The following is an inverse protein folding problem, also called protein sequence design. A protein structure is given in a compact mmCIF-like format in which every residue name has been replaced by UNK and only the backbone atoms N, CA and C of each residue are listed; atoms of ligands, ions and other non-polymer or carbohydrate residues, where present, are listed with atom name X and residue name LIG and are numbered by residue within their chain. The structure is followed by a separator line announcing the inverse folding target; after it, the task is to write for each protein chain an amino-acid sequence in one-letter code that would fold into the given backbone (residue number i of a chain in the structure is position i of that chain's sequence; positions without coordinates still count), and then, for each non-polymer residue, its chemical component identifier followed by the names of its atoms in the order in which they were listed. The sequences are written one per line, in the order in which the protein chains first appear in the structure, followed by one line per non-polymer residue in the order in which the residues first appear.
data_IF_193716581629
#
_entry.id   IF_193716581629
#
_cell.length_a   1.000
_cell.length_b   1.000
_cell.length_c   1.000
_cell.angle_alpha   90.00
_cell.angle_beta   90.00
_cell.angle_gamma   90.00
#
_symmetry.space_group_name_H-M   'P 1'
#
loop_
_entity.id
_entity.type
_entity.pdbx_description
1 polymer ?
#
# COMPACT_ATOMS: atom_id res chain seq x y z
N UNK A 1 -40.22 56.72 -49.94
CA UNK A 1 -40.56 55.91 -49.50
C UNK A 1 -39.69 55.81 -47.98
N UNK A 2 -40.73 55.95 -47.05
CA UNK A 2 -41.39 55.21 -46.00
C UNK A 2 -40.99 53.09 -46.14
N UNK A 3 -40.15 52.91 -44.80
CA UNK A 3 -40.61 52.88 -43.39
C UNK A 3 -39.78 51.44 -42.82
N UNK A 4 -39.30 52.05 -41.81
CA UNK A 4 -39.15 50.94 -40.50
C UNK A 4 -38.14 49.39 -40.98
N UNK A 5 -37.47 49.59 -39.44
CA UNK A 5 -36.63 48.41 -39.60
C UNK A 5 -37.05 47.50 -38.28
N UNK A 6 -36.88 46.34 -38.19
CA UNK A 6 -36.36 46.17 -36.54
C UNK A 6 -35.12 45.58 -36.55
N UNK A 7 -34.12 46.23 -35.45
CA UNK A 7 -34.25 45.80 -34.34
C UNK A 7 -34.40 44.48 -33.64
N UNK A 8 -32.93 44.64 -33.62
CA UNK A 8 -32.42 43.87 -31.89
C UNK A 8 -31.12 43.05 -31.62
N UNK A 9 -30.20 43.28 -31.45
CA UNK A 9 -29.32 42.68 -30.82
C UNK A 9 -29.62 42.31 -29.32
N UNK A 10 -29.86 40.16 -29.62
CA UNK A 10 -30.47 39.54 -28.29
C UNK A 10 -30.37 38.25 -28.56
N UNK A 11 -29.02 37.94 -28.72
CA UNK A 11 -28.91 36.24 -28.39
C UNK A 11 -27.37 36.32 -27.93
N UNK A 12 -27.41 36.68 -26.72
CA UNK A 12 -26.43 36.54 -25.82
C UNK A 12 -26.91 36.36 -24.04
N UNK A 13 -27.97 36.45 -23.94
CA UNK A 13 -29.09 36.89 -22.48
C UNK A 13 -30.42 36.02 -22.50
N UNK A 14 -29.81 34.80 -22.17
CA UNK A 14 -31.33 34.14 -21.65
C UNK A 14 -31.06 32.35 -21.76
N UNK A 15 -29.62 32.12 -21.33
CA UNK A 15 -29.34 30.97 -20.69
C UNK A 15 -28.30 30.98 -19.40
N UNK A 16 -29.12 32.11 -18.55
CA UNK A 16 -28.26 32.30 -17.25
C UNK A 16 -29.23 32.01 -16.11
N UNK A 17 -29.37 30.97 -15.33
CA UNK A 17 -29.93 30.17 -13.97
C UNK A 17 -30.63 29.16 -14.40
N UNK A 18 -30.39 28.19 -13.51
CA UNK A 18 -30.48 26.92 -12.94
C UNK A 18 -30.23 25.73 -13.38
N UNK A 19 -29.21 24.65 -13.03
CA UNK A 19 -29.14 24.36 -11.60
C UNK A 19 -27.83 24.78 -10.95
N UNK A 20 -27.25 25.17 -9.86
CA UNK A 20 -26.90 24.75 -8.32
C UNK A 20 -26.76 23.31 -7.96
N UNK A 21 -26.57 23.13 -7.06
CA UNK A 21 -25.98 22.04 -6.23
C UNK A 21 -25.43 20.71 -6.89
N UNK A 22 -24.74 19.74 -6.64
CA UNK A 22 -24.06 19.78 -5.13
C UNK A 22 -22.41 19.34 -5.80
N UNK A 23 -21.50 20.22 -4.87
CA UNK A 23 -19.88 20.52 -4.67
C UNK A 23 -19.93 19.59 -3.46
N UNK A 24 -19.10 18.65 -3.81
CA UNK A 24 -17.97 18.60 -2.77
C UNK A 24 -17.18 17.64 -3.38
N UNK A 25 -15.50 17.87 -3.52
CA UNK A 25 -14.73 19.03 -3.23
C UNK A 25 -13.31 19.00 -3.24
N UNK A 26 -12.60 19.25 -4.78
CA UNK A 26 -11.27 19.28 -5.03
C UNK A 26 -10.66 20.56 -4.95
N UNK A 27 -10.64 21.32 -2.92
CA UNK A 27 -9.45 22.68 -3.16
C UNK A 27 -8.62 21.95 -3.08
N UNK A 28 -7.59 21.54 -4.11
CA UNK A 28 -6.25 21.70 -3.93
C UNK A 28 -6.16 23.17 -2.98
N UNK A 29 -6.12 23.41 -1.91
CA UNK A 29 -5.76 24.53 -1.16
C UNK A 29 -4.13 24.32 -1.23
N UNK A 30 -3.65 24.83 -2.21
CA UNK A 30 -2.35 25.60 -2.29
C UNK A 30 -2.37 27.10 -2.10
N UNK A 31 -2.58 27.11 -0.27
CA UNK A 31 -2.29 28.90 0.36
C UNK A 31 -2.05 28.22 1.65
N UNK A 32 -0.96 27.61 2.06
CA UNK A 32 -0.28 28.70 3.41
C UNK A 32 1.01 27.90 4.06
N UNK A 33 1.87 28.66 3.98
CA UNK A 33 3.46 28.37 4.08
C UNK A 33 3.80 27.66 5.48
N UNK A 34 3.18 26.90 6.09
CA UNK A 34 3.62 25.83 7.05
C UNK A 34 3.92 24.74 6.49
N UNK A 35 4.53 23.73 6.12
CA UNK A 35 5.07 21.84 6.53
C UNK A 35 4.15 21.54 7.93
N UNK A 36 2.57 21.67 7.35
CA UNK A 36 1.94 20.91 8.30
C UNK A 36 2.78 19.90 8.88
N UNK A 37 2.49 19.94 10.69
CA UNK A 37 3.28 18.72 10.86
C UNK A 37 2.94 17.61 11.17
N UNK A 38 3.79 16.35 10.67
CA UNK A 38 3.14 15.49 10.76
C UNK A 38 3.54 14.34 12.20
N UNK A 39 2.66 14.09 12.61
CA UNK A 39 2.68 12.91 13.91
C UNK A 39 2.58 11.63 13.54
N UNK A 40 3.08 10.68 14.06
CA UNK A 40 2.94 9.25 13.53
C UNK A 40 2.95 8.38 14.82
N UNK A 41 3.04 7.10 15.37
CA UNK A 41 2.99 6.25 15.89
C UNK A 41 4.01 5.72 15.56
N UNK A 42 4.42 4.72 16.16
CA UNK A 42 5.29 4.13 16.11
C UNK A 42 6.16 2.53 16.54
N UNK A 43 5.99 1.59 16.70
CA UNK A 43 5.96 -0.10 17.27
C UNK A 43 4.68 -0.59 17.26
N UNK A 44 4.59 -1.23 18.28
CA UNK A 44 3.47 -2.02 18.52
C UNK A 44 2.24 -1.39 18.70
N UNK A 45 0.86 -1.81 19.07
CA UNK A 45 -0.17 -1.86 19.80
C UNK A 45 -0.33 -1.06 20.89
N UNK A 46 1.05 -1.68 21.98
CA UNK A 46 0.78 -0.87 23.09
C UNK A 46 1.91 0.50 23.24
N UNK A 47 2.27 0.78 22.00
CA UNK A 47 2.40 2.12 21.99
C UNK A 47 1.44 3.46 21.47
N UNK A 48 1.10 4.37 22.98
CA UNK A 48 0.74 5.19 22.44
C UNK A 48 0.84 7.01 22.40
N UNK A 49 2.33 6.58 22.11
CA UNK A 49 3.45 8.00 21.66
C UNK A 49 3.26 8.04 20.30
N UNK A 50 3.08 9.40 19.77
CA UNK A 50 3.43 10.09 18.53
C UNK A 50 4.80 10.98 18.57
N UNK A 51 5.32 10.63 17.21
CA UNK A 51 6.56 11.68 17.16
C UNK A 51 6.79 12.37 15.60
N UNK A 52 7.01 13.68 15.51
CA UNK A 52 7.32 14.27 14.70
C UNK A 52 7.55 13.84 13.58
N UNK A 53 7.38 13.41 12.62
CA UNK A 53 7.68 12.65 11.61
C UNK A 53 7.85 13.33 9.94
N UNK A 54 7.14 14.79 10.35
CA UNK A 54 7.61 15.66 9.28
C UNK A 54 8.32 15.56 7.93
N UNK A 55 9.78 15.64 8.54
CA UNK A 55 10.77 15.80 7.78
C UNK A 55 11.12 14.48 6.87
N UNK A 56 10.24 13.56 7.08
CA UNK A 56 10.26 12.18 6.11
C UNK A 56 8.97 12.21 5.25
N UNK A 57 8.02 13.50 5.57
CA UNK A 57 6.73 13.41 4.98
C UNK A 57 7.38 14.64 3.67
N UNK A 58 8.23 15.68 4.28
CA UNK A 58 8.38 17.14 3.51
C UNK A 58 9.78 16.68 2.36
N UNK A 59 10.59 15.83 2.80
CA UNK A 59 11.91 15.54 2.12
C UNK A 59 10.80 14.66 0.82
N UNK A 60 9.93 14.34 0.80
CA UNK A 60 8.96 13.57 -0.30
C UNK A 60 9.10 11.78 -0.20
N UNK A 61 10.26 11.13 0.93
CA UNK A 61 10.90 10.34 1.07
C UNK A 61 9.33 9.49 1.07
N UNK A 62 8.51 9.77 2.13
CA UNK A 62 7.01 9.53 2.04
C UNK A 62 5.63 10.11 1.59
N UNK A 63 4.67 9.54 1.48
CA UNK A 63 3.38 10.11 1.13
C UNK A 63 2.44 9.32 2.46
N UNK A 64 1.46 10.08 2.77
CA UNK A 64 -0.14 9.70 3.37
C UNK A 64 -0.44 8.16 2.68
N UNK A 65 -0.91 7.40 3.51
CA UNK A 65 -1.81 6.51 3.20
C UNK A 65 -3.08 6.20 3.73
N UNK A 66 -4.19 7.00 2.96
CA UNK A 66 -5.17 7.14 3.00
C UNK A 66 -6.06 6.11 3.44
N UNK A 67 -6.11 5.45 4.19
CA UNK A 67 -7.02 3.69 4.56
C UNK A 67 -8.14 4.10 5.23
N UNK A 68 -7.52 4.93 6.21
CA UNK A 68 -8.93 5.24 7.52
C UNK A 68 -10.34 5.10 6.54
N UNK A 69 -11.66 4.52 7.66
CA UNK A 69 -12.99 4.89 7.44
C UNK A 69 -13.50 5.83 7.07
N UNK A 70 -12.96 7.43 7.27
CA UNK A 70 -13.22 8.29 6.98
C UNK A 70 -12.30 8.93 5.83
N UNK A 71 -11.23 8.32 5.12
CA UNK A 71 -10.67 8.82 4.15
C UNK A 71 -9.52 9.42 4.23
N UNK A 72 -8.67 9.64 5.66
CA UNK A 72 -7.92 10.32 6.57
C UNK A 72 -6.42 9.65 6.10
N UNK A 73 -5.69 10.48 5.96
CA UNK A 73 -4.31 9.41 6.63
C UNK A 73 -4.01 8.72 7.60
N UNK A 74 -3.16 7.29 7.58
CA UNK A 74 -3.10 6.50 8.75
C UNK A 74 -1.66 7.29 9.26
N UNK A 75 -2.40 7.25 10.44
CA UNK A 75 -1.10 8.11 11.53
C UNK A 75 -0.30 6.49 11.97
N UNK A 76 -0.23 5.66 11.48
CA UNK A 76 0.48 4.23 12.27
C UNK A 76 1.15 3.90 11.19
N UNK A 77 0.83 3.84 9.42
CA UNK A 77 1.55 3.16 8.12
C UNK A 77 1.30 4.64 7.06
N UNK A 78 2.62 4.35 6.60
CA UNK A 78 3.08 5.23 4.97
C UNK A 78 3.51 4.45 3.96
N UNK A 79 3.21 5.50 2.82
CA UNK A 79 3.56 4.68 1.57
C UNK A 79 4.97 5.60 1.26
N UNK A 80 6.02 4.55 0.87
CA UNK A 80 7.68 5.01 0.63
C UNK A 80 7.59 5.69 -0.70
N UNK A 81 7.79 6.65 -1.69
CA UNK A 81 7.76 7.12 -2.96
C UNK A 81 8.45 6.21 -3.57
N UNK A 82 9.53 5.40 -3.18
CA UNK A 82 10.55 4.52 -3.99
C UNK A 82 10.56 3.12 -2.68
N UNK A 83 9.80 2.70 -2.79
CA UNK A 83 10.58 1.55 -2.01
C UNK A 83 11.78 0.85 -2.34
N UNK A 84 12.48 -0.14 -0.89
CA UNK A 84 13.19 -0.85 -1.45
C UNK A 84 13.35 -1.96 -2.32
N UNK A 85 14.55 -1.47 -2.97
CA UNK A 85 14.86 -3.22 -3.42
C UNK A 85 15.23 -3.90 -3.00
N UNK A 86 14.95 -5.24 -3.02
CA UNK A 86 15.60 -6.69 -2.28
C UNK A 86 16.83 -7.16 -3.13
N UNK A 87 17.76 -7.10 -2.47
CA UNK A 87 19.22 -7.85 -2.82
C UNK A 87 19.21 -9.25 -3.48
N UNK A 88 19.40 -9.63 -4.45
CA UNK A 88 20.07 -11.56 -4.83
C UNK A 88 19.85 -12.15 -2.98
N UNK A 89 20.87 -11.71 -2.26
CA UNK A 89 20.67 -12.46 -0.82
C UNK A 89 19.48 -12.30 -0.35
N UNK A 90 18.74 -11.71 0.01
CA UNK A 90 17.55 -11.63 0.91
C UNK A 90 16.36 -12.00 0.11
N UNK A 91 16.52 -12.11 -1.72
CA UNK A 91 15.44 -12.89 -2.30
C UNK A 91 15.54 -14.73 -2.01
N UNK A 92 16.59 -14.71 -1.40
CA UNK A 92 16.83 -16.10 -1.80
C UNK A 92 16.61 -16.67 -0.16
N UNK A 93 16.73 -15.77 0.58
CA UNK A 93 15.66 -15.77 2.30
C UNK A 93 14.46 -16.19 2.00
N UNK A 94 13.91 -15.73 1.49
CA UNK A 94 11.92 -15.97 0.87
C UNK A 94 11.51 -16.86 1.88
N UNK A 95 12.01 -18.09 1.31
CA UNK A 95 11.95 -19.34 1.34
C UNK A 95 11.96 -19.64 2.93
N UNK A 96 13.27 -18.89 3.60
CA UNK A 96 13.04 -19.23 5.21
C UNK A 96 11.91 -18.57 6.30
N UNK A 97 12.51 -17.02 5.64
CA UNK A 97 11.34 -16.27 6.21
C UNK A 97 9.80 -16.54 5.88
N UNK A 98 9.41 -16.89 4.81
CA UNK A 98 8.12 -17.67 5.14
C UNK A 98 7.93 -18.55 5.94
N UNK A 99 8.98 -20.04 5.68
CA UNK A 99 8.76 -21.28 6.65
C UNK A 99 8.97 -20.60 8.41
N UNK A 100 9.53 -19.33 9.03
CA UNK A 100 9.41 -18.97 10.18
C UNK A 100 7.95 -18.32 10.36
N UNK A 101 8.00 -17.64 9.58
CA UNK A 101 6.08 -17.24 9.53
C UNK A 101 5.04 -18.02 9.85
N UNK A 102 5.25 -19.14 9.01
CA UNK A 102 4.00 -20.37 8.79
C UNK A 102 4.54 -20.65 10.31
N UNK A 103 5.38 -20.99 10.87
CA UNK A 103 5.83 -21.87 12.16
C UNK A 103 5.06 -21.05 13.33
N UNK A 104 5.39 -19.87 13.11
CA UNK A 104 4.83 -18.74 14.06
C UNK A 104 3.71 -18.40 14.26
N UNK A 105 3.13 -18.76 13.42
CA UNK A 105 1.34 -19.09 13.09
C UNK A 105 0.54 -20.53 13.15
N UNK A 106 1.43 -20.81 13.30
CA UNK A 106 0.62 -22.11 13.52
C UNK A 106 0.32 -22.70 12.29
N UNK A 107 1.05 -22.45 11.04
CA UNK A 107 0.10 -22.72 9.63
C UNK A 107 1.53 -23.80 8.96
N UNK A 108 2.47 -24.91 9.64
CA UNK A 108 2.97 -25.61 9.43
C UNK A 108 2.33 -26.99 9.59
N UNK A 109 2.72 -27.84 8.07
CA UNK A 109 2.41 -29.21 7.90
C UNK A 109 3.39 -30.17 7.28
N UNK A 110 3.18 -31.45 7.20
CA UNK A 110 4.45 -31.60 6.34
C UNK A 110 4.83 -31.35 4.86
N UNK A 111 3.71 -31.14 4.11
CA UNK A 111 3.83 -30.69 2.53
C UNK A 111 4.21 -28.67 2.54
N UNK A 112 3.86 -28.62 3.68
CA UNK A 112 4.35 -26.96 3.92
C UNK A 112 5.98 -27.42 3.62
N UNK A 113 6.19 -27.98 5.13
CA UNK A 113 7.80 -28.24 5.05
C UNK A 113 8.18 -28.78 4.09
N UNK A 114 8.14 -29.84 3.21
CA UNK A 114 8.30 -30.28 2.08
C UNK A 114 8.97 -29.09 1.05
N UNK A 115 7.73 -28.14 1.13
CA UNK A 115 7.65 -26.79 -0.24
C UNK A 115 9.00 -25.80 0.50
N UNK A 116 9.18 -25.66 1.68
CA UNK A 116 10.08 -25.08 1.92
C UNK A 116 11.51 -25.49 2.02
N UNK A 117 11.92 -26.78 2.31
CA UNK A 117 12.66 -27.45 2.11
C UNK A 117 13.52 -27.65 0.79
N UNK A 118 12.76 -27.61 -0.43
CA UNK A 118 12.55 -27.24 -1.89
C UNK A 118 13.39 -26.11 -2.32
N UNK A 119 13.38 -25.11 -1.77
CA UNK A 119 14.03 -23.71 -1.93
C UNK A 119 13.19 -23.28 -2.83
N UNK A 120 12.26 -23.36 -3.09
CA UNK A 120 11.29 -22.75 -4.44
C UNK A 120 11.89 -20.96 -4.58
N UNK A 121 12.03 -20.83 -5.72
CA UNK A 121 12.19 -19.41 -6.18
C UNK A 121 11.24 -18.33 -6.23
N UNK A 122 11.28 -17.62 -5.06
CA UNK A 122 10.03 -16.61 -4.63
C UNK A 122 10.01 -14.88 -5.14
N UNK A 123 11.38 -15.14 -6.20
CA UNK A 123 11.73 -13.78 -5.95
C UNK A 123 11.09 -12.59 -7.36
N UNK A 124 9.56 -13.07 -7.73
CA UNK A 124 8.49 -12.80 -8.57
C UNK A 124 7.23 -12.80 -7.69
N UNK A 125 7.03 -13.33 -6.67
CA UNK A 125 6.08 -13.22 -5.61
C UNK A 125 5.30 -12.11 -4.59
N UNK A 126 6.82 -11.50 -3.79
CA UNK A 126 6.57 -10.09 -3.39
C UNK A 126 6.06 -8.65 -4.26
N UNK A 127 5.08 -8.38 -3.34
CA UNK A 127 4.62 -6.87 -3.09
C UNK A 127 4.99 -5.76 -2.22
N UNK A 128 5.25 -4.30 -2.49
CA UNK A 128 5.54 -3.68 -1.27
C UNK A 128 4.30 -3.42 -1.00
N UNK A 129 3.94 -2.95 0.66
CA UNK A 129 2.93 -2.66 0.52
C UNK A 129 2.43 -1.60 1.74
N UNK A 130 3.42 -1.29 2.62
CA UNK A 130 3.35 0.06 3.07
C UNK A 130 4.81 0.37 3.92
N UNK A 131 5.11 1.26 4.63
CA UNK A 131 5.70 1.47 5.46
C UNK A 131 5.72 1.66 6.84
N UNK A 132 6.29 1.50 8.14
CA UNK A 132 5.85 1.96 9.18
C UNK A 132 7.10 2.38 10.26
N UNK A 133 7.36 2.98 11.37
CA UNK A 133 8.05 3.03 12.05
C UNK A 133 7.85 2.19 13.03
N UNK A 134 9.47 1.58 13.00
CA UNK A 134 9.53 0.57 14.37
C UNK A 134 10.01 1.38 15.54
N UNK A 135 10.60 2.42 15.60
CA UNK A 135 10.76 3.05 16.66
C UNK A 135 10.70 4.56 15.80
N UNK A 136 11.02 5.80 16.62
CA UNK A 136 10.73 7.06 16.12
C UNK A 136 12.26 7.24 15.11
N UNK A 137 11.90 7.77 14.09
CA UNK A 137 12.82 7.87 13.14
C UNK A 137 13.25 6.52 12.35
N UNK A 138 13.01 5.22 13.15
CA UNK A 138 13.38 4.05 12.31
C UNK A 138 12.52 3.35 11.37
N UNK A 139 11.97 3.96 10.34
CA UNK A 139 11.58 3.44 9.12
C UNK A 139 11.86 1.48 8.78
N UNK A 140 10.70 0.62 9.06
CA UNK A 140 10.87 -0.17 8.02
C UNK A 140 9.60 -0.34 6.78
N UNK A 141 9.79 -1.08 5.53
CA UNK A 141 9.22 -1.00 4.35
C UNK A 141 8.67 -2.72 4.81
N UNK A 142 7.38 -2.67 4.90
CA UNK A 142 6.84 -3.91 4.42
C UNK A 142 5.96 -4.78 3.43
N UNK A 143 6.48 -6.13 3.29
CA UNK A 143 6.07 -6.69 1.92
C UNK A 143 5.98 -7.73 2.51
N UNK A 144 4.18 -8.14 1.23
CA UNK A 144 3.62 -9.60 1.16
C UNK A 144 4.18 -9.89 0.16
N UNK A 145 4.41 -11.45 0.75
CA UNK A 145 4.96 -12.59 0.01
C UNK A 145 3.48 -13.45 -0.54
N UNK A 146 3.45 -13.76 -2.10
CA UNK A 146 2.09 -14.75 -2.05
C UNK A 146 2.22 -16.31 -2.57
N UNK A 147 1.96 -16.53 -1.75
CA UNK A 147 2.45 -18.42 -2.28
C UNK A 147 1.13 -19.21 -2.03
N UNK A 148 1.10 -20.25 -3.25
CA UNK A 148 0.50 -21.20 -3.55
C UNK A 148 0.85 -22.74 -3.39
N UNK A 149 0.29 -23.00 -1.86
CA UNK A 149 1.12 -24.48 -1.62
C UNK A 149 0.00 -25.49 -1.61
N UNK A 150 0.40 -26.43 -2.07
CA UNK A 150 -1.29 -27.63 -2.19
C UNK A 150 -2.50 -27.00 -2.42
N UNK A 151 -2.37 -26.22 -3.75
CA UNK A 151 -3.36 -25.72 -4.17
C UNK A 151 -4.22 -24.50 -2.81
N UNK A 152 -3.72 -23.94 -2.02
CA UNK A 152 -4.12 -23.25 -0.72
C UNK A 152 -3.19 -21.82 -1.19
N UNK A 153 -3.39 -20.90 -0.66
CA UNK A 153 -3.10 -19.48 -0.80
C UNK A 153 -3.04 -19.09 0.64
N UNK A 154 -1.50 -18.04 0.49
CA UNK A 154 -1.08 -18.26 1.73
C UNK A 154 -0.56 -16.27 1.08
N UNK A 155 -0.58 -15.39 2.20
CA UNK A 155 -0.11 -13.92 2.03
C UNK A 155 1.21 -13.84 3.59
N UNK A 156 2.62 -13.96 3.15
CA UNK A 156 3.54 -13.69 4.43
C UNK A 156 3.87 -12.44 4.58
N UNK A 157 3.44 -11.39 4.78
CA UNK A 157 3.69 -10.30 5.96
C UNK A 157 5.45 -10.30 6.13
N UNK A 158 6.28 -9.64 5.66
CA UNK A 158 7.76 -9.51 6.23
C UNK A 158 8.21 -8.11 5.99
N UNK A 159 9.39 -7.64 6.63
CA UNK A 159 9.73 -6.44 6.73
C UNK A 159 11.19 -6.26 6.49
N UNK A 160 11.71 -5.23 6.15
CA UNK A 160 13.13 -4.59 5.87
C UNK A 160 13.34 -3.63 6.78
N UNK A 161 14.44 -3.39 7.49
CA UNK A 161 14.80 -1.76 7.27
C UNK A 161 14.83 -1.13 6.02
N UNK A 162 14.15 0.19 6.00
CA UNK A 162 13.80 1.14 5.04
C UNK A 162 15.21 1.96 4.26
N UNK A 163 15.81 2.34 5.76
CA UNK A 163 16.89 2.95 5.14
C UNK A 163 18.68 2.61 5.26
N UNK A 164 18.58 1.15 5.79
CA UNK A 164 20.03 0.27 5.98
C UNK A 164 19.66 -0.68 5.26
N UNK A 165 18.54 -1.34 4.60
CA UNK A 165 18.33 -2.55 4.17
C UNK A 165 19.00 -3.57 5.71
N UNK A 166 19.51 -4.85 5.13
CA UNK A 166 19.81 -5.82 5.69
C UNK A 166 19.09 -7.13 6.08
N UNK A 167 18.57 -7.59 7.54
CA UNK A 167 18.26 -8.90 7.19
C UNK A 167 16.68 -8.97 7.14
N UNK A 168 15.52 -10.02 6.38
CA UNK A 168 13.79 -9.69 6.72
C UNK A 168 13.73 -10.32 7.86
N UNK A 169 12.85 -9.86 8.04
CA UNK A 169 11.88 -9.99 9.39
C UNK A 169 10.69 -10.54 9.43
N UNK A 170 10.47 -11.86 9.20
CA UNK A 170 9.07 -12.50 8.92
C UNK A 170 7.91 -11.77 10.08
N UNK A 171 7.01 -11.37 9.67
CA UNK A 171 6.03 -10.47 10.80
C UNK A 171 4.71 -11.99 10.65
N UNK A 172 3.66 -12.01 9.84
CA UNK A 172 2.59 -12.48 10.03
C UNK A 172 2.56 -13.52 8.78
N UNK A 173 1.91 -14.79 9.10
CA UNK A 173 1.10 -15.34 7.69
C UNK A 173 -0.09 -15.91 7.93
N UNK A 174 -1.04 -15.80 6.70
CA UNK A 174 -2.72 -15.84 6.60
C UNK A 174 -2.91 -16.49 5.40
N UNK A 175 -3.83 -17.47 5.76
CA UNK A 175 -4.41 -18.01 5.17
C UNK A 175 -5.70 -16.76 3.96
N UNK A 176 -5.93 -17.05 2.81
CA UNK A 176 -6.02 -16.31 1.59
C UNK A 176 -7.41 -17.40 0.99
N UNK A 177 -8.41 -16.48 1.49
CA UNK A 177 -9.96 -17.09 1.19
C UNK A 177 -10.62 -16.17 0.13
N UNK A 178 -11.51 -16.84 -0.85
CA UNK A 178 -11.95 -16.01 -1.99
C UNK A 178 -13.54 -15.96 -1.21
N UNK A 179 -13.94 -16.37 -0.23
CA UNK A 179 -14.83 -15.63 0.71
C UNK A 179 -14.97 -14.65 1.35
N UNK A 180 -13.86 -14.27 1.56
CA UNK A 180 -12.98 -13.08 2.33
C UNK A 180 -13.04 -11.73 1.96
N UNK A 181 -14.25 -10.46 1.61
CA UNK A 181 -14.01 -9.64 0.84
C UNK A 181 -12.32 -8.66 1.39
N UNK A 182 -11.50 -8.71 2.57
CA UNK A 182 -10.68 -8.24 2.65
C UNK A 182 -9.74 -8.89 1.97
N UNK A 183 -9.83 -9.48 1.83
CA UNK A 183 -8.65 -10.72 0.55
C UNK A 183 -8.57 -10.57 -0.65
N UNK A 184 -10.12 -9.28 -0.98
CA UNK A 184 -10.23 -9.17 -2.74
C UNK A 184 -9.00 -8.69 -3.52
N UNK A 185 -8.11 -7.88 -2.78
CA UNK A 185 -7.13 -7.19 -3.25
C UNK A 185 -5.92 -8.24 -3.44
N UNK A 186 -5.55 -9.22 -2.52
CA UNK A 186 -4.35 -10.03 -2.91
C UNK A 186 -5.25 -11.27 -3.85
N UNK A 187 -6.25 -11.40 -3.44
CA UNK A 187 -7.10 -12.38 -4.78
C UNK A 187 -6.41 -11.89 -6.50
N UNK A 188 -6.65 -10.43 -6.62
CA UNK A 188 -5.85 -9.74 -7.93
C UNK A 188 -4.57 -10.15 -8.06
N UNK A 189 -3.66 -9.82 -7.36
CA UNK A 189 -2.20 -9.78 -7.70
C UNK A 189 -1.92 -11.40 -7.60
N UNK A 190 -2.58 -12.57 -6.97
CA UNK A 190 -2.35 -13.54 -7.50
C UNK A 190 -3.13 -14.38 -8.57
N UNK A 191 -4.03 -13.71 -9.21
CA UNK A 191 -4.42 -13.49 -10.58
C UNK A 191 -3.09 -13.20 -11.56
N UNK A 192 -2.58 -11.66 -11.08
CA UNK A 192 -1.30 -11.43 -11.73
C UNK A 192 -0.19 -11.79 -11.93
N UNK A 193 0.25 -12.47 -10.99
CA UNK A 193 1.66 -13.50 -10.65
C UNK A 193 1.18 -14.59 -11.51
N UNK A 194 0.43 -15.29 -11.35
CA UNK A 194 -0.31 -16.38 -12.41
C UNK A 194 -0.15 -16.32 -13.57
N UNK A 195 -0.64 -15.26 -14.18
CA UNK A 195 -0.84 -14.49 -15.46
C UNK A 195 1.03 -14.06 -16.10
N UNK A 196 1.82 -13.63 -14.73
CA UNK A 196 3.02 -13.20 -15.12
C UNK A 196 3.96 -14.87 -15.74
N UNK A 197 3.38 -15.32 -14.56
CA UNK A 197 4.21 -16.96 -14.72
C UNK A 197 3.90 -17.84 -15.76
N UNK A 198 2.69 -18.04 -16.37
CA UNK A 198 2.14 -18.07 -17.83
C UNK A 198 2.66 -17.90 -18.50
N UNK A 199 2.78 -16.25 -18.65
CA UNK A 199 4.11 -15.49 -20.19
C UNK A 199 5.41 -15.69 -20.09
N UNK A 200 6.48 -16.14 -19.14
CA UNK A 200 7.47 -16.57 -19.20
C UNK A 200 7.92 -17.97 -18.87
N UNK A 201 7.43 -18.80 -19.51
CA UNK A 201 6.86 -20.32 -20.05
C UNK A 201 6.55 -20.59 -21.06
#
# INVERSE_FOLDING_TARGET
MKALEPQKPLIWLLVLTALLAVGVGLKFARDDEASSKVEMYYGGPDIEEMFDATSWFTSGMYKPRNIEADGSASAVTMLRAQPMKLTSQQLNDLPFIAAGSFFSNDLMTPEREDYFTSQPNLSQRYRYTYSAFAEPNVPEDYYDLFLEIANQRFVVTFSVDAQKGGELTGRYAEPVSADQPADADYIKVFAEIAEAERKAN
#
